data_IF_666367820105
#
_entry.id   IF_666367820105
#
_cell.length_a   1.000
_cell.length_b   1.000
_cell.length_c   1.000
_cell.angle_alpha   90.00
_cell.angle_beta   90.00
_cell.angle_gamma   90.00
#
_symmetry.space_group_name_H-M   'P 1'
#
loop_
_entity.id
_entity.type
_entity.pdbx_description
1 polymer ?
#
# COMPACT_ATOMS: atom_id res chain seq x y z
N UNK A 1 -14.12 0.18 20.69
CA UNK A 1 -13.90 -0.58 19.89
C UNK A 1 -13.54 0.39 18.87
N UNK A 2 -12.63 1.98 18.50
CA UNK A 2 -12.95 2.14 17.52
C UNK A 2 -13.65 1.57 15.84
N UNK A 3 -14.39 1.67 15.50
CA UNK A 3 -14.70 0.82 14.24
C UNK A 3 -14.24 1.46 13.20
N UNK A 4 -13.19 0.70 12.22
CA UNK A 4 -11.94 0.99 11.70
C UNK A 4 -13.28 1.49 10.13
N UNK A 5 -14.01 2.21 9.94
CA UNK A 5 -14.68 3.21 8.56
C UNK A 5 -13.58 3.39 7.28
N UNK A 6 -12.44 3.72 7.54
CA UNK A 6 -12.05 4.55 5.99
C UNK A 6 -10.22 4.31 6.44
N UNK A 7 -9.71 4.35 5.21
CA UNK A 7 -8.43 4.05 5.12
C UNK A 7 -7.76 4.96 6.04
N UNK A 8 -8.20 6.21 6.02
CA UNK A 8 -7.67 7.32 7.27
C UNK A 8 -7.69 7.00 8.39
N UNK A 9 -8.62 6.40 8.87
CA UNK A 9 -8.91 5.68 10.37
C UNK A 9 -8.01 4.60 10.61
N UNK A 10 -7.83 3.78 9.33
CA UNK A 10 -6.86 2.75 9.41
C UNK A 10 -5.52 3.11 9.43
N UNK A 11 -4.98 4.02 9.13
CA UNK A 11 -3.46 4.99 8.99
C UNK A 11 -3.39 4.76 10.56
N UNK A 12 -4.29 5.40 10.68
CA UNK A 12 -4.18 6.64 12.59
C UNK A 12 -4.24 5.48 13.32
N UNK A 13 -4.31 3.89 13.27
CA UNK A 13 -4.47 2.82 14.42
C UNK A 13 -2.48 2.23 14.79
N UNK A 14 -2.85 2.49 15.91
CA UNK A 14 -1.55 1.80 17.22
C UNK A 14 -1.25 0.19 16.76
N UNK A 15 -2.51 -0.74 16.53
CA UNK A 15 -2.46 -1.66 15.95
C UNK A 15 -2.69 -2.09 14.99
N UNK A 16 -1.98 -3.57 14.50
CA UNK A 16 -1.82 -3.81 13.45
C UNK A 16 -3.75 -3.87 12.90
N UNK A 17 -3.77 -3.21 11.22
CA UNK A 17 -4.87 -3.40 10.63
C UNK A 17 -4.88 -4.81 10.12
N UNK A 18 -6.22 -5.30 10.36
CA UNK A 18 -6.06 -7.45 9.79
C UNK A 18 -7.44 -7.95 8.85
N UNK A 19 -7.01 -7.90 7.34
CA UNK A 19 -7.98 -8.60 7.18
C UNK A 19 -9.11 -7.92 6.25
N UNK A 20 -9.16 -6.40 6.56
CA UNK A 20 -10.16 -5.41 6.32
C UNK A 20 -9.89 -5.05 4.55
N UNK A 21 -10.84 -4.55 4.10
CA UNK A 21 -11.57 -3.95 2.85
C UNK A 21 -11.31 -2.66 2.15
N UNK A 22 -11.06 -2.04 1.95
CA UNK A 22 -10.97 -0.59 1.61
C UNK A 22 -11.57 -0.50 -0.08
N UNK A 23 -12.01 0.32 -0.15
CA UNK A 23 -12.87 0.36 -1.95
C UNK A 23 -13.28 1.86 -2.25
N UNK A 24 -12.40 2.51 -3.23
CA UNK A 24 -13.21 3.61 -4.15
C UNK A 24 -12.84 4.90 -3.03
N UNK A 25 -11.70 4.51 -1.89
CA UNK A 25 -10.97 5.83 -1.05
C UNK A 25 -9.81 6.81 -2.25
N UNK A 26 -10.00 7.78 -1.46
CA UNK A 26 -9.15 8.85 -1.70
C UNK A 26 -8.38 9.40 -1.35
N UNK A 27 -7.18 9.17 -0.96
CA UNK A 27 -5.99 9.10 -0.15
C UNK A 27 -4.92 10.13 -1.36
N UNK A 28 -5.19 10.85 -2.13
CA UNK A 28 -4.36 11.81 -2.79
C UNK A 28 -3.31 12.74 -2.03
N UNK A 29 -1.87 12.63 -2.17
CA UNK A 29 -1.21 13.84 -1.17
C UNK A 29 -1.12 13.18 0.18
N UNK A 30 -2.05 12.15 0.61
CA UNK A 30 -1.97 11.81 2.24
C UNK A 30 -0.66 11.41 2.47
N UNK A 31 -0.26 12.07 3.93
CA UNK A 31 1.24 11.60 4.26
C UNK A 31 0.97 10.88 5.73
N UNK A 32 1.54 9.72 5.81
CA UNK A 32 1.38 8.90 7.07
C UNK A 32 2.83 8.09 7.16
N UNK A 33 2.90 7.53 8.34
CA UNK A 33 3.77 6.83 8.88
C UNK A 33 3.71 5.42 9.98
N UNK A 34 4.58 4.63 9.83
CA UNK A 34 4.68 3.61 10.74
C UNK A 34 3.34 2.81 10.93
N UNK A 35 2.57 2.75 10.15
CA UNK A 35 1.04 1.94 9.95
C UNK A 35 1.30 0.39 9.99
N UNK A 36 0.46 -0.44 10.02
CA UNK A 36 0.71 -1.61 9.60
C UNK A 36 -0.39 -2.44 9.35
N UNK A 37 -0.40 -2.68 8.16
CA UNK A 37 -1.72 -3.76 7.50
C UNK A 37 -1.20 -5.16 6.93
N UNK A 38 -1.88 -6.00 7.58
CA UNK A 38 -1.67 -7.86 7.27
C UNK A 38 -3.35 -8.22 6.69
N UNK A 39 -2.52 -8.90 5.50
CA UNK A 39 -3.84 -9.69 5.02
C UNK A 39 -5.10 -8.34 4.24
N UNK A 40 -4.82 -7.40 3.87
CA UNK A 40 -6.21 -6.46 3.49
C UNK A 40 -5.66 -6.24 2.13
N UNK A 41 -7.03 -5.76 1.94
CA UNK A 41 -7.26 -5.47 -0.05
C UNK A 41 -7.72 -4.25 0.29
N UNK A 42 -7.33 -3.42 -1.07
CA UNK A 42 -7.15 -2.06 -1.35
C UNK A 42 -7.88 -2.21 -3.21
N UNK A 43 -8.60 -1.79 -3.07
CA UNK A 43 -9.97 -1.68 -4.36
C UNK A 43 -10.12 -0.38 -4.98
N UNK A 44 -9.55 -0.01 -6.04
CA UNK A 44 -10.13 1.36 -6.51
C UNK A 44 -9.94 1.99 -5.53
N UNK A 45 -8.64 2.73 -5.23
CA UNK A 45 -8.45 3.60 -4.35
C UNK A 45 -7.30 4.60 -4.79
N UNK A 46 -6.91 5.77 -4.65
CA UNK A 46 -5.85 6.60 -4.86
C UNK A 46 -5.13 7.14 -3.92
N UNK A 47 -3.83 7.13 -3.91
CA UNK A 47 -2.65 7.78 -3.61
C UNK A 47 -1.73 8.39 -4.09
N UNK A 48 -2.37 9.08 -5.13
CA UNK A 48 -2.07 10.32 -6.03
C UNK A 48 -0.93 10.65 -5.53
N UNK A 49 0.10 10.92 -5.60
CA UNK A 49 1.04 11.86 -4.89
C UNK A 49 1.42 11.55 -2.99
N UNK A 50 0.87 10.80 -2.28
CA UNK A 50 0.97 10.00 -1.39
C UNK A 50 2.08 10.02 -0.85
N UNK A 51 2.63 10.40 0.31
CA UNK A 51 3.84 10.00 1.10
C UNK A 51 3.70 9.28 2.22
N UNK A 52 3.90 7.92 1.92
CA UNK A 52 3.88 6.91 3.19
C UNK A 52 5.37 6.20 3.78
N UNK A 53 5.65 6.38 4.68
CA UNK A 53 6.92 5.76 5.43
C UNK A 53 6.86 4.95 6.48
N UNK A 54 7.67 4.19 6.60
CA UNK A 54 7.81 3.00 7.08
C UNK A 54 6.64 2.23 7.53
N UNK A 55 6.30 2.27 6.77
CA UNK A 55 4.44 1.73 6.93
C UNK A 55 5.13 -0.51 6.21
N UNK A 56 3.91 -1.28 6.69
CA UNK A 56 4.24 -2.42 6.48
C UNK A 56 2.81 -3.05 6.31
N UNK A 57 2.73 -3.67 4.99
CA UNK A 57 1.91 -3.89 4.06
C UNK A 57 2.20 -5.49 4.18
N UNK A 58 1.74 -6.24 4.58
CA UNK A 58 2.02 -7.90 4.74
C UNK A 58 1.35 -8.83 3.96
N UNK A 59 1.03 -9.52 2.92
CA UNK A 59 0.31 -10.59 2.63
C UNK A 59 -1.27 -9.54 1.81
N UNK A 60 -0.79 -8.62 1.96
CA UNK A 60 -1.65 -7.42 1.08
C UNK A 60 -1.82 -7.57 -0.58
N UNK A 61 -3.03 -7.03 -1.16
CA UNK A 61 -3.29 -7.21 -1.95
C UNK A 61 -3.76 -5.44 -2.73
N UNK A 62 -3.31 -5.08 -3.75
CA UNK A 62 -3.70 -3.76 -4.46
C UNK A 62 -4.45 -4.12 -5.71
N UNK A 63 -5.18 -3.32 -6.14
CA UNK A 63 -6.26 -3.74 -7.10
C UNK A 63 -6.70 -2.59 -7.81
N UNK A 64 -6.57 -2.24 -9.07
CA UNK A 64 -7.32 -0.89 -9.88
C UNK A 64 -6.89 0.17 -9.13
N UNK A 65 -5.87 0.40 -7.93
CA UNK A 65 -5.76 1.42 -7.58
C UNK A 65 -5.05 2.38 -8.26
N UNK A 66 -4.77 3.33 -8.06
CA UNK A 66 -3.42 4.84 -8.57
C UNK A 66 -2.35 5.13 -7.05
N UNK A 67 -1.48 5.34 -8.00
CA UNK A 67 -0.09 5.33 -7.03
C UNK A 67 0.64 6.31 -7.44
N UNK A 68 0.23 7.14 -8.56
CA UNK A 68 0.69 7.99 -9.36
C UNK A 68 1.71 8.83 -8.47
N UNK A 69 3.00 9.61 -9.03
CA UNK A 69 3.47 10.01 -7.96
C UNK A 69 3.99 9.83 -6.53
N UNK A 70 3.55 8.71 -6.26
CA UNK A 70 3.37 8.92 -4.54
C UNK A 70 4.47 8.05 -4.44
N UNK A 71 5.43 8.24 -3.26
CA UNK A 71 6.67 8.13 -2.58
C UNK A 71 6.77 7.20 -1.52
N UNK A 72 6.87 6.05 -1.77
CA UNK A 72 7.15 5.11 -0.37
C UNK A 72 8.66 4.82 -0.16
N UNK A 73 8.82 5.27 1.12
CA UNK A 73 10.36 5.06 2.09
C UNK A 73 10.00 4.38 3.48
N UNK A 74 11.28 3.76 3.07
CA UNK A 74 11.51 2.27 4.17
C UNK A 74 10.02 1.79 4.40
N UNK A 75 9.36 1.55 3.13
CA UNK A 75 7.96 0.06 3.39
C UNK A 75 8.27 -1.22 3.49
N UNK A 76 7.29 -1.45 4.05
CA UNK A 76 8.19 -3.18 3.78
C UNK A 76 6.76 -4.02 3.03
N UNK A 77 7.03 -4.96 2.19
CA UNK A 77 5.69 -5.41 0.89
C UNK A 77 6.09 -6.89 1.24
N UNK A 78 6.49 -7.56 1.84
CA UNK A 78 7.07 -8.79 2.30
C UNK A 78 7.31 -9.29 3.62
N UNK A 79 6.90 -10.32 3.84
CA UNK A 79 6.82 -10.87 5.09
C UNK A 79 7.86 -11.86 5.57
N UNK A 80 8.92 -11.55 6.25
CA UNK A 80 10.13 -11.97 6.73
C UNK A 80 10.01 -13.26 6.88
N UNK A 81 9.42 -13.77 7.73
CA UNK A 81 9.81 -15.51 7.92
C UNK A 81 9.24 -15.98 7.02
N UNK A 82 8.13 -16.33 6.10
CA UNK A 82 7.60 -16.70 5.02
C UNK A 82 7.87 -16.40 3.67
N UNK A 83 8.40 -15.20 3.55
CA UNK A 83 9.30 -14.48 1.98
C UNK A 83 7.89 -14.41 1.20
N UNK A 84 6.77 -14.20 1.73
CA UNK A 84 5.59 -14.04 0.68
C UNK A 84 5.51 -12.52 0.85
N UNK A 85 5.23 -12.08 -0.85
CA UNK A 85 5.14 -10.60 -1.17
C UNK A 85 3.56 -10.26 -1.45
N UNK A 86 3.76 -9.50 -1.62
CA UNK A 86 2.38 -8.47 -1.72
C UNK A 86 1.59 -8.32 -2.93
N UNK A 87 0.66 -8.40 -3.48
CA UNK A 87 0.21 -8.48 -4.48
C UNK A 87 -0.43 -6.84 -5.37
N UNK A 88 0.20 -6.68 -6.59
CA UNK A 88 0.10 -5.50 -7.06
C UNK A 88 -0.77 -5.93 -8.88
N UNK A 89 -1.96 -5.23 -8.75
CA UNK A 89 -2.67 -5.42 -10.40
C UNK A 89 -3.61 -4.56 -10.65
N UNK A 90 -3.43 -4.41 -11.97
CA UNK A 90 -3.70 -3.04 -12.59
C UNK A 90 -3.73 -1.69 -12.11
N UNK A 91 -2.62 -1.79 -11.27
CA UNK A 91 -2.71 -0.61 -10.98
C UNK A 91 -1.59 0.31 -11.80
N UNK A 92 -1.69 1.60 -11.56
CA UNK A 92 -1.08 3.42 -11.94
C UNK A 92 0.28 3.52 -11.33
N UNK A 93 1.56 2.73 -11.51
CA UNK A 93 1.96 3.39 -10.68
C UNK A 93 3.46 3.98 -11.42
N UNK A 94 2.81 5.08 -12.55
CA UNK A 94 3.63 6.21 -12.48
C UNK A 94 4.31 6.88 -12.35
N UNK A 95 5.76 7.40 -12.37
CA UNK A 95 6.42 7.85 -11.76
C UNK A 95 6.30 7.77 -9.98
N UNK A 96 5.84 6.88 -9.80
CA UNK A 96 6.01 6.33 -7.83
C UNK A 96 7.72 5.73 -7.57
N UNK A 97 7.75 6.06 -6.52
CA UNK A 97 8.90 5.75 -5.82
C UNK A 97 8.93 4.95 -4.51
N UNK A 98 9.80 3.54 -4.71
CA UNK A 98 9.77 2.56 -3.79
C UNK A 98 11.29 3.24 -2.81
N UNK A 99 11.71 3.95 -2.11
CA UNK A 99 13.01 4.52 -1.85
C UNK A 99 13.25 3.39 -0.66
N UNK A 100 14.26 2.70 -0.27
CA UNK A 100 14.58 1.94 0.29
C UNK A 100 13.75 0.96 0.55
N UNK A 101 12.83 0.55 -0.23
CA UNK A 101 11.66 -1.04 0.29
C UNK A 101 12.40 -2.10 -0.78
N UNK A 102 11.70 -2.82 0.08
CA UNK A 102 12.29 -4.29 -0.75
C UNK A 102 10.59 -4.53 -1.37
N UNK A 103 11.06 -5.01 -2.71
CA UNK A 103 9.39 -5.54 -3.62
C UNK A 103 9.83 -6.83 -4.46
N UNK A 104 11.19 -7.25 -3.41
CA UNK A 104 11.23 -9.28 -3.85
C UNK A 104 10.09 -9.84 -3.86
N UNK A 105 9.73 -10.75 -4.59
CA UNK A 105 8.81 -11.66 -4.29
C UNK A 105 7.31 -10.99 -4.60
N UNK A 106 6.59 -9.80 -4.38
CA UNK A 106 5.77 -9.05 -4.93
C UNK A 106 5.28 -9.37 -6.24
N UNK A 107 4.25 -9.66 -6.70
CA UNK A 107 3.29 -9.91 -7.68
C UNK A 107 3.30 -8.77 -8.15
N UNK A 108 3.42 -8.26 -9.56
CA UNK A 108 3.16 -7.32 -9.77
C UNK A 108 2.97 -7.39 -11.34
N UNK A 109 1.44 -7.37 -11.60
CA UNK A 109 0.73 -7.78 -13.11
C UNK A 109 -0.25 -6.93 -13.53
N UNK A 110 0.31 -6.48 -14.48
CA UNK A 110 -0.20 -5.38 -15.76
C UNK A 110 -0.84 -4.08 -15.06
N UNK A 111 0.05 -3.85 -14.30
CA UNK A 111 0.34 -2.22 -13.69
C UNK A 111 1.36 -1.44 -14.76
N UNK A 112 0.69 -0.48 -14.85
CA UNK A 112 1.66 0.84 -15.25
C UNK A 112 2.65 1.40 -14.91
N UNK A 113 3.77 1.38 -15.17
CA UNK A 113 5.02 2.10 -14.42
C UNK A 113 5.77 2.46 -15.64
N UNK A 114 6.45 3.76 -15.70
CA UNK A 114 7.57 4.08 -16.45
C UNK A 114 8.99 4.30 -15.71
N UNK A 115 9.63 2.96 -16.03
CA UNK A 115 10.86 2.87 -15.67
C UNK A 115 11.49 3.67 -16.95
N UNK A 116 12.70 4.49 -16.12
CA UNK A 116 14.03 5.02 -16.72
C UNK A 116 14.76 3.91 -17.09
#
# INVERSE_FOLDING_TARGET
MLEISSLETAFSMKEPVIGLRFASEDLSDFITSESKFADCRFNDCVFDGAKIRECEFIGCSFSNCSFKEAEFFNCIFVDRETQAGSAWNYCDLNEAKFKACNLSNNRIVKCEAFLL
#
